data_IF_407846557839
#
_entry.id   IF_407846557839
#
_cell.length_a   1.000
_cell.length_b   1.000
_cell.length_c   1.000
_cell.angle_alpha   90.00
_cell.angle_beta   90.00
_cell.angle_gamma   90.00
#
_symmetry.space_group_name_H-M   'P 1'
#
loop_
_entity.id
_entity.type
_entity.pdbx_description
1 polymer ?
#
# COMPACT_ATOMS: atom_id res chain seq x y z
N UNK A 1 8.49 18.96 27.95
CA UNK A 1 7.53 18.63 26.76
C UNK A 1 7.80 17.68 25.94
N UNK A 2 6.75 16.89 26.26
CA UNK A 2 6.54 15.63 25.35
C UNK A 2 5.97 15.79 23.71
N UNK A 3 6.89 16.08 22.85
CA UNK A 3 6.82 16.12 21.73
C UNK A 3 5.78 14.74 21.36
N UNK A 4 4.53 14.48 21.27
CA UNK A 4 4.36 12.95 21.03
C UNK A 4 4.15 13.57 19.37
N UNK A 5 5.02 12.91 18.31
CA UNK A 5 4.73 12.91 17.20
C UNK A 5 4.00 11.69 16.95
N UNK A 6 2.94 11.49 17.32
CA UNK A 6 1.72 10.77 16.67
C UNK A 6 1.56 10.65 15.14
N UNK A 7 1.79 9.47 14.88
CA UNK A 7 1.27 8.47 13.81
C UNK A 7 0.62 7.54 13.67
N UNK A 8 -0.14 7.35 13.16
CA UNK A 8 -1.26 6.22 13.72
C UNK A 8 -0.19 4.37 13.88
N UNK A 9 -0.56 4.18 14.28
CA UNK A 9 0.11 2.78 14.87
C UNK A 9 -0.35 1.61 14.18
N UNK A 10 0.49 0.72 13.48
CA UNK A 10 -0.34 -0.76 12.94
C UNK A 10 -0.27 -1.34 13.73
N UNK A 11 -1.81 -1.82 13.57
CA UNK A 11 -2.49 -3.06 14.75
C UNK A 11 -2.52 -3.79 13.14
N UNK A 12 -2.03 -4.04 12.36
CA UNK A 12 -2.47 -5.41 11.50
C UNK A 12 -0.70 -5.92 12.12
N UNK A 13 -1.03 -7.35 12.24
CA UNK A 13 0.23 -8.37 12.40
C UNK A 13 0.13 -8.36 13.81
N UNK A 14 -0.65 -7.75 15.21
CA UNK A 14 -0.97 -7.60 16.20
C UNK A 14 -1.99 -8.39 16.41
N UNK A 15 -1.77 -9.80 17.31
CA UNK A 15 -2.88 -10.54 17.70
C UNK A 15 -3.95 -9.39 18.68
N UNK A 16 -4.96 -9.99 19.23
CA UNK A 16 -5.97 -9.15 20.04
C UNK A 16 -5.56 -9.58 21.54
N UNK A 17 -4.81 -10.74 21.54
CA UNK A 17 -4.33 -11.29 22.83
C UNK A 17 -3.16 -10.31 23.69
N UNK A 18 -2.44 -9.70 22.43
CA UNK A 18 -1.66 -8.87 23.06
C UNK A 18 -1.78 -7.30 23.34
N UNK A 19 -3.48 -6.63 23.24
CA UNK A 19 -3.68 -5.82 23.58
C UNK A 19 -4.00 -5.47 24.76
N UNK A 20 -4.35 -6.08 25.71
CA UNK A 20 -4.22 -6.26 27.14
C UNK A 20 -3.27 -6.16 27.99
N UNK A 21 -2.31 -5.29 27.84
CA UNK A 21 -0.94 -5.45 28.93
C UNK A 21 0.23 -6.00 28.84
N UNK A 22 -0.64 -7.62 28.70
CA UNK A 22 0.53 -8.96 28.47
C UNK A 22 1.85 -8.85 27.94
N UNK A 23 2.59 -8.30 28.15
CA UNK A 23 3.86 -8.19 27.42
C UNK A 23 4.66 -9.25 27.55
N UNK A 24 4.23 -10.68 27.88
CA UNK A 24 4.70 -12.07 28.06
C UNK A 24 4.91 -12.73 26.12
N UNK A 25 6.08 -12.93 26.28
CA UNK A 25 6.55 -12.96 25.26
C UNK A 25 6.56 -14.42 24.12
N UNK A 26 5.57 -15.16 24.10
CA UNK A 26 5.25 -16.20 23.55
C UNK A 26 4.33 -16.15 22.80
N UNK A 27 3.84 -14.56 22.02
CA UNK A 27 3.11 -14.99 20.69
C UNK A 27 3.35 -14.93 19.75
N UNK A 28 3.92 -15.98 18.79
CA UNK A 28 4.02 -16.33 17.63
C UNK A 28 3.15 -14.83 16.56
N UNK A 29 4.05 -14.24 15.64
CA UNK A 29 3.44 -13.62 14.60
C UNK A 29 3.93 -14.19 13.27
N UNK A 30 2.91 -14.76 12.37
CA UNK A 30 3.23 -15.15 11.32
C UNK A 30 3.28 -13.85 10.39
N UNK A 31 4.20 -13.89 9.75
CA UNK A 31 4.76 -13.22 8.77
C UNK A 31 4.16 -13.50 7.24
N UNK A 32 2.94 -12.90 6.56
CA UNK A 32 2.22 -13.42 5.89
C UNK A 32 3.22 -12.81 4.67
N UNK A 33 3.33 -13.88 3.79
CA UNK A 33 4.46 -13.64 2.40
C UNK A 33 3.27 -13.56 1.43
N UNK A 34 2.23 -14.65 1.33
CA UNK A 34 1.55 -15.02 -0.03
C UNK A 34 0.36 -14.71 0.73
N UNK A 35 -1.10 -14.26 0.13
CA UNK A 35 -2.48 -14.72 0.86
C UNK A 35 -3.58 -14.58 -0.32
N UNK A 36 -4.50 -15.33 0.06
CA UNK A 36 -5.83 -15.55 -0.98
C UNK A 36 -6.57 -13.89 -1.29
N UNK A 37 -6.58 -13.06 -0.46
CA UNK A 37 -6.99 -11.71 -1.23
C UNK A 37 -6.00 -11.19 -1.68
N UNK A 38 -4.67 -11.85 -1.78
CA UNK A 38 -3.86 -11.16 -3.09
C UNK A 38 -4.22 -11.59 -3.89
N UNK A 39 -4.31 -13.09 -4.28
CA UNK A 39 -4.70 -13.98 -5.87
C UNK A 39 -5.87 -13.05 -6.24
N UNK A 40 -7.09 -12.74 -5.34
CA UNK A 40 -8.23 -12.77 -5.66
C UNK A 40 -7.86 -10.92 -6.66
N UNK A 41 -7.12 -10.23 -5.94
CA UNK A 41 -6.93 -8.78 -6.68
C UNK A 41 -6.05 -9.08 -7.47
N UNK A 42 -4.93 -10.00 -7.76
CA UNK A 42 -4.23 -10.47 -8.97
C UNK A 42 -5.01 -10.52 -10.08
N UNK A 43 -5.91 -11.61 -9.83
CA UNK A 43 -6.84 -12.23 -11.08
C UNK A 43 -8.00 -11.52 -11.34
N UNK A 44 -8.79 -10.34 -10.64
CA UNK A 44 -9.32 -9.02 -10.70
C UNK A 44 -8.24 -8.18 -11.80
N UNK A 45 -7.41 -7.69 -11.20
CA UNK A 45 -6.70 -6.57 -11.99
C UNK A 45 -6.24 -7.42 -13.86
N UNK A 46 -5.57 -8.54 -13.53
CA UNK A 46 -5.65 -9.21 -14.43
C UNK A 46 -7.03 -9.43 -15.53
N UNK A 47 -8.35 -10.00 -14.85
CA UNK A 47 -9.37 -10.03 -16.11
C UNK A 47 -9.46 -8.85 -16.28
N UNK A 48 -9.88 -7.56 -15.72
CA UNK A 48 -10.17 -6.41 -16.15
C UNK A 48 -9.10 -5.89 -17.40
N UNK A 49 -7.92 -5.72 -17.06
CA UNK A 49 -6.89 -5.64 -17.99
C UNK A 49 -7.01 -6.18 -19.94
N UNK A 50 -7.62 -7.67 -19.42
CA UNK A 50 -7.85 -8.70 -20.34
C UNK A 50 -8.92 -8.40 -21.08
N UNK A 51 -10.11 -7.39 -20.53
CA UNK A 51 -11.29 -7.00 -21.16
C UNK A 51 -12.22 -7.72 -20.61
N UNK A 52 -12.25 -8.42 -19.92
CA UNK A 52 -12.93 -9.27 -19.00
C UNK A 52 -14.49 -8.64 -18.78
N UNK A 53 -15.32 -9.54 -18.54
CA UNK A 53 -17.07 -9.14 -17.98
C UNK A 53 -16.59 -7.98 -17.07
N UNK A 54 -17.56 -6.68 -16.96
CA UNK A 54 -17.32 -6.26 -15.54
C UNK A 54 -17.94 -7.16 -14.53
N UNK A 55 -18.69 -7.62 -14.65
CA UNK A 55 -19.36 -8.32 -13.15
C UNK A 55 -18.61 -9.59 -12.66
N UNK A 56 -17.69 -10.35 -13.79
CA UNK A 56 -16.40 -11.35 -13.61
C UNK A 56 -15.55 -10.39 -12.72
N UNK A 57 -14.91 -9.04 -13.24
CA UNK A 57 -14.08 -8.13 -12.27
C UNK A 57 -14.59 -8.20 -10.60
N UNK A 58 -15.79 -7.68 -10.65
CA UNK A 58 -16.31 -6.79 -9.67
C UNK A 58 -16.62 -8.10 -8.62
N UNK A 59 -16.92 -9.16 -8.92
CA UNK A 59 -17.21 -10.74 -8.08
C UNK A 59 -16.08 -11.09 -7.68
N UNK A 60 -14.59 -10.94 -8.40
CA UNK A 60 -13.65 -11.60 -8.17
C UNK A 60 -13.16 -10.56 -6.76
N UNK A 61 -14.01 -9.50 -6.42
CA UNK A 61 -13.38 -8.53 -5.37
C UNK A 61 -14.24 -9.11 -4.29
N UNK A 62 -15.55 -9.00 -4.60
CA UNK A 62 -16.60 -8.90 -3.68
C UNK A 62 -16.50 -9.66 -2.35
N UNK A 63 -15.38 -11.25 -2.85
CA UNK A 63 -15.86 -11.93 -1.23
C UNK A 63 -14.36 -11.23 -0.21
N UNK A 64 -13.66 -10.12 -0.96
CA UNK A 64 -13.01 -9.56 0.19
C UNK A 64 -12.98 -8.49 1.22
N UNK A 65 -14.47 -7.86 0.60
CA UNK A 65 -15.28 -7.12 0.91
C UNK A 65 -16.66 -7.07 1.43
N UNK A 66 -16.96 -8.98 1.64
CA UNK A 66 -18.14 -9.62 2.44
C UNK A 66 -17.82 -10.13 3.72
N UNK A 67 -16.08 -10.59 3.83
CA UNK A 67 -15.11 -10.76 4.77
C UNK A 67 -15.28 -9.59 6.02
N UNK A 68 -15.31 -8.21 5.16
CA UNK A 68 -15.06 -7.20 6.30
C UNK A 68 -16.45 -6.72 6.60
N UNK A 69 -17.92 -7.21 6.09
CA UNK A 69 -19.04 -6.84 6.68
C UNK A 69 -19.68 -6.04 5.73
N UNK A 70 -19.06 -5.58 4.53
CA UNK A 70 -19.38 -4.74 3.16
C UNK A 70 -20.20 -5.61 1.99
N UNK A 71 -21.48 -5.74 2.53
CA UNK A 71 -22.21 -6.89 2.02
C UNK A 71 -23.12 -6.08 0.60
N UNK A 72 -22.45 -4.61 0.28
CA UNK A 72 -23.32 -3.99 -0.98
C UNK A 72 -22.61 -4.78 -1.72
N UNK A 73 -23.36 -4.93 -3.45
CA UNK A 73 -22.85 -5.54 -4.33
C UNK A 73 -22.33 -4.66 -5.31
N UNK A 74 -20.86 -4.90 -5.48
CA UNK A 74 -20.25 -3.95 -6.52
C UNK A 74 -20.65 -4.20 -7.60
N UNK A 75 -21.33 -4.99 -8.01
CA UNK A 75 -22.30 -4.39 -9.59
C UNK A 75 -23.20 -3.64 -9.33
N UNK A 76 -23.55 -3.74 -8.12
CA UNK A 76 -24.87 -2.22 -8.71
C UNK A 76 -24.10 -0.91 -8.60
N UNK A 77 -23.01 -0.83 -8.34
CA UNK A 77 -22.28 0.21 -8.17
C UNK A 77 -21.98 1.05 -9.57
N UNK A 78 -23.07 2.25 -9.94
CA UNK A 78 -22.57 2.88 -11.32
C UNK A 78 -21.50 3.48 -11.45
N UNK A 79 -20.91 4.09 -10.37
CA UNK A 79 -19.21 4.23 -10.81
C UNK A 79 -18.01 3.69 -11.60
N UNK A 80 -18.44 1.87 -11.43
CA UNK A 80 -17.90 0.82 -12.61
C UNK A 80 -17.60 0.65 -13.88
N UNK A 81 -17.69 1.79 -14.26
CA UNK A 81 -18.30 1.08 -15.80
C UNK A 81 -17.69 1.10 -16.57
N UNK A 82 -16.38 1.74 -16.98
CA UNK A 82 -15.33 1.66 -17.68
C UNK A 82 -14.37 0.34 -17.00
N UNK A 83 -13.22 0.27 -17.80
CA UNK A 83 -12.20 -0.52 -17.50
C UNK A 83 -11.09 0.53 -16.77
N UNK A 84 -11.03 1.49 -17.21
CA UNK A 84 -10.27 2.74 -16.17
C UNK A 84 -11.09 3.01 -14.64
N UNK A 85 -12.41 3.10 -14.93
CA UNK A 85 -12.89 3.03 -13.38
C UNK A 85 -12.45 1.66 -12.28
N UNK A 86 -12.97 0.47 -13.22
CA UNK A 86 -12.56 -0.34 -12.11
C UNK A 86 -10.92 -0.15 -11.92
N UNK A 87 -10.15 -0.37 -12.89
CA UNK A 87 -8.67 -0.31 -12.97
C UNK A 87 -8.40 0.81 -11.47
N UNK A 88 -8.58 1.97 -11.52
CA UNK A 88 -8.63 2.54 -10.76
C UNK A 88 -8.95 2.59 -8.96
N UNK A 89 -10.50 1.58 -9.06
CA UNK A 89 -11.04 0.97 -8.15
C UNK A 89 -10.04 0.05 -7.26
N UNK A 90 -9.65 -1.05 -8.15
CA UNK A 90 -9.04 -2.83 -7.94
C UNK A 90 -7.46 -1.36 -7.56
N UNK A 91 -6.99 -0.89 -8.22
CA UNK A 91 -5.98 -0.08 -7.35
C UNK A 91 -5.91 0.39 -5.71
N UNK A 92 -6.82 1.22 -5.94
CA UNK A 92 -6.97 0.76 -4.55
C UNK A 92 -7.37 -0.03 -3.48
N UNK A 93 -8.58 -0.95 -3.43
CA UNK A 93 -8.67 -1.79 -2.81
C UNK A 93 -7.20 -3.07 -2.51
N UNK A 94 -6.53 -2.71 -3.92
CA UNK A 94 -5.22 -3.45 -3.27
C UNK A 94 -4.27 -2.69 -2.15
N UNK A 95 -4.35 -1.24 -2.46
CA UNK A 95 -3.67 -0.13 -1.35
C UNK A 95 -3.94 -0.47 -0.07
N UNK A 96 -4.93 -0.55 0.12
CA UNK A 96 -6.04 -1.03 1.31
C UNK A 96 -5.36 -2.10 2.21
N UNK A 97 -6.39 -3.15 0.94
CA UNK A 97 -6.41 -4.91 1.49
C UNK A 97 -4.75 -5.19 2.04
N UNK A 98 -3.67 -4.39 0.76
CA UNK A 98 -2.47 -5.15 1.10
C UNK A 98 -1.78 -4.59 1.67
N UNK A 99 -2.02 -3.42 2.59
CA UNK A 99 -1.01 -2.05 3.67
C UNK A 99 -0.13 -2.93 4.36
N UNK A 100 0.96 -2.75 4.43
CA UNK A 100 1.90 -3.09 5.34
C UNK A 100 2.84 -4.65 4.97
N UNK A 101 2.19 -4.45 3.99
CA UNK A 101 2.50 -6.47 3.18
C UNK A 101 3.62 -6.13 2.02
N UNK A 102 4.14 -4.93 1.72
CA UNK A 102 5.22 -5.04 1.20
C UNK A 102 5.16 -4.65 -0.01
N UNK A 103 3.70 -5.03 -0.99
CA UNK A 103 3.00 -4.51 -1.88
C UNK A 103 3.13 -3.13 -2.84
N UNK A 104 3.11 -2.66 -2.14
CA UNK A 104 2.84 -0.67 -2.47
C UNK A 104 4.23 -0.47 -3.45
N UNK A 105 5.09 -0.65 -2.60
CA UNK A 105 6.59 -0.30 -3.45
C UNK A 105 7.06 -1.03 -5.39
N UNK A 106 6.08 -2.10 -5.14
CA UNK A 106 6.38 -3.07 -6.37
C UNK A 106 4.90 -2.32 -7.28
N UNK A 107 3.70 -2.52 -6.74
CA UNK A 107 2.40 -1.67 -7.33
C UNK A 107 2.32 -0.61 -8.15
N UNK A 108 2.93 0.44 -7.40
CA UNK A 108 3.54 1.91 -7.92
C UNK A 108 4.64 1.72 -9.19
N UNK A 109 5.79 0.66 -8.86
CA UNK A 109 6.52 0.79 -9.94
C UNK A 109 5.52 -0.08 -11.44
N UNK A 110 5.59 -1.08 -10.97
CA UNK A 110 4.89 -1.76 -12.13
C UNK A 110 3.25 -1.11 -13.06
N UNK A 111 2.49 -0.13 -12.10
CA UNK A 111 1.94 0.66 -12.97
C UNK A 111 2.27 1.89 -13.38
N UNK A 112 3.33 1.81 -13.31
CA UNK A 112 4.27 3.01 -13.66
C UNK A 112 3.42 4.46 -13.12
N UNK A 113 3.43 4.74 -11.92
CA UNK A 113 2.46 5.45 -11.17
C UNK A 113 3.34 5.78 -9.83
N UNK A 114 4.76 5.74 -10.17
CA UNK A 114 5.57 5.63 -8.29
C UNK A 114 6.03 7.42 -7.92
N UNK A 115 6.35 7.88 -9.83
CA UNK A 115 6.57 9.32 -9.29
C UNK A 115 5.13 9.82 -8.68
N UNK A 116 4.24 10.25 -9.46
CA UNK A 116 2.67 10.65 -8.40
C UNK A 116 2.42 10.41 -7.19
N UNK A 117 2.85 8.87 -7.12
CA UNK A 117 2.39 8.23 -5.80
C UNK A 117 3.27 7.87 -4.32
N UNK A 118 4.66 8.37 -4.82
CA UNK A 118 5.44 8.34 -3.99
C UNK A 118 6.43 9.95 -3.95
N UNK A 119 6.46 10.80 -4.70
CA UNK A 119 7.09 12.32 -4.63
C UNK A 119 5.76 12.92 -3.77
N UNK A 120 5.09 12.39 -2.90
CA UNK A 120 4.28 13.51 -2.20
C UNK A 120 4.53 13.08 -0.86
N UNK A 121 4.68 14.33 -0.01
CA UNK A 121 4.78 14.31 1.34
C UNK A 121 4.11 14.08 2.21
N UNK A 122 4.68 13.08 2.93
CA UNK A 122 3.75 12.35 4.10
C UNK A 122 4.24 13.56 5.39
N UNK A 123 2.34 13.38 5.51
CA UNK A 123 1.84 14.37 6.58
C UNK A 123 1.98 13.29 8.07
N UNK A 124 1.77 14.16 9.08
CA UNK A 124 2.24 13.67 10.51
C UNK A 124 1.04 14.70 11.36
N UNK A 125 0.60 14.20 12.58
CA UNK A 125 -0.29 15.26 13.04
C UNK A 125 0.82 15.21 14.62
N UNK A 126 0.93 16.55 14.59
CA UNK A 126 1.63 17.06 15.91
C UNK A 126 -0.26 17.50 17.02
N UNK A 127 0.23 17.27 18.27
CA UNK A 127 -0.65 17.17 19.27
C UNK A 127 0.19 17.94 20.54
N UNK A 128 -0.95 19.16 20.29
CA UNK A 128 -0.38 19.76 22.05
C UNK A 128 -1.46 20.11 22.81
N UNK A 129 -1.15 20.37 24.12
CA UNK A 129 -2.01 20.56 24.97
C UNK A 129 -2.17 21.92 25.28
N UNK A 130 -2.84 22.61 25.26
CA UNK A 130 -3.19 24.27 25.00
C UNK A 130 -4.53 24.41 26.03
N UNK A 131 -4.72 25.16 27.19
CA UNK A 131 -5.55 25.27 28.29
C UNK A 131 -6.81 24.04 28.32
N UNK A 132 -5.55 22.85 28.26
CA UNK A 132 -6.21 22.01 29.34
C UNK A 132 -6.65 20.88 27.84
N UNK A 133 -6.89 21.35 26.78
CA UNK A 133 -7.79 20.86 25.63
C UNK A 133 -6.45 20.41 24.49
N UNK A 134 -6.55 19.16 24.19
CA UNK A 134 -5.73 19.04 23.30
C UNK A 134 -6.40 19.31 21.38
N UNK A 135 -4.89 19.83 20.85
CA UNK A 135 -5.13 20.57 19.69
C UNK A 135 -4.13 19.97 18.55
N UNK A 136 -4.76 19.66 17.68
CA UNK A 136 -4.26 18.46 16.69
C UNK A 136 -3.63 19.66 15.40
N UNK A 137 -2.68 19.36 14.45
CA UNK A 137 -2.03 20.35 13.51
C UNK A 137 -1.51 19.35 12.35
N UNK A 138 -1.95 19.40 11.41
CA UNK A 138 -1.13 18.44 10.30
C UNK A 138 -0.04 19.27 10.19
N UNK A 139 1.00 18.99 10.02
CA UNK A 139 2.44 18.83 9.73
C UNK A 139 2.90 17.78 8.94
N UNK A 140 4.13 18.50 7.69
CA UNK A 140 4.36 17.74 6.87
C UNK A 140 5.82 17.10 7.54
N UNK A 141 5.60 15.84 7.61
CA UNK A 141 6.87 14.92 8.48
C UNK A 141 7.79 14.53 7.87
N UNK A 142 7.65 13.93 6.30
CA UNK A 142 8.78 14.01 5.38
C UNK A 142 8.12 14.70 3.98
N UNK A 143 9.50 14.93 3.63
CA UNK A 143 9.23 15.24 2.05
C UNK A 143 10.16 14.05 1.17
N UNK A 144 9.00 13.36 0.52
CA UNK A 144 9.89 12.13 -0.66
C UNK A 144 10.39 12.74 -1.82
N UNK A 145 11.05 12.25 -2.12
CA UNK A 145 11.55 12.04 -3.76
C UNK A 145 11.41 10.88 -4.53
N UNK A 146 10.66 10.66 -6.10
CA UNK A 146 11.08 9.75 -6.63
C UNK A 146 11.25 10.32 -8.19
N UNK A 147 11.86 9.88 -8.76
CA UNK A 147 12.64 9.81 -9.81
C UNK A 147 12.37 8.97 -10.71
N UNK A 148 12.29 9.44 -12.08
CA UNK A 148 12.39 8.20 -13.47
C UNK A 148 13.36 7.36 -13.05
N UNK A 149 14.56 7.22 -12.80
CA UNK A 149 15.79 6.47 -12.78
C UNK A 149 15.27 5.41 -11.12
N UNK A 150 14.50 6.10 -10.70
CA UNK A 150 13.91 5.04 -9.21
C UNK A 150 13.02 4.12 -9.53
N UNK A 151 12.24 4.06 -10.85
CA UNK A 151 11.89 3.00 -11.52
C UNK A 151 12.73 1.45 -11.45
N UNK A 152 13.95 1.70 -12.01
CA UNK A 152 15.39 0.36 -11.43
C UNK A 152 16.01 0.57 -10.28
N UNK A 153 16.39 -0.37 -10.13
CA UNK A 153 17.15 -0.57 -9.06
C UNK A 153 18.68 0.18 -9.53
N UNK A 154 19.97 0.53 -9.08
CA UNK A 154 21.31 0.55 -9.68
C UNK A 154 21.71 -0.95 -9.66
N UNK A 155 22.27 -1.05 -10.64
CA UNK A 155 23.11 -2.49 -10.04
C UNK A 155 24.10 -2.13 -9.13
N UNK A 156 24.24 -3.24 -8.56
CA UNK A 156 25.68 -3.38 -6.96
C UNK A 156 27.00 -2.56 -8.00
N UNK A 157 27.66 -1.72 -7.16
CA UNK A 157 29.02 -1.29 -7.85
C UNK A 157 30.20 -2.46 -8.20
N UNK A 158 30.01 -3.50 -7.16
CA UNK A 158 31.20 -4.41 -7.44
C UNK A 158 30.47 -5.33 -8.59
N UNK A 159 29.37 -5.38 -9.33
CA UNK A 159 29.12 -6.37 -10.39
C UNK A 159 29.08 -5.81 -11.60
N UNK A 160 28.94 -4.18 -11.48
CA UNK A 160 29.31 -3.10 -12.70
C UNK A 160 30.90 -3.49 -13.26
N UNK A 161 31.75 -3.37 -12.01
CA UNK A 161 33.28 -3.84 -12.14
C UNK A 161 33.70 -5.19 -12.53
N UNK A 162 33.22 -6.30 -12.18
CA UNK A 162 33.05 -7.64 -12.17
C UNK A 162 32.86 -7.85 -13.50
N UNK A 163 31.90 -7.55 -14.29
CA UNK A 163 31.21 -8.05 -15.23
C UNK A 163 31.13 -7.15 -16.62
N UNK A 164 31.81 -5.80 -16.09
CA UNK A 164 31.82 -4.63 -17.12
C UNK A 164 30.30 -4.01 -17.88
N UNK A 165 29.26 -4.65 -16.95
CA UNK A 165 27.87 -4.38 -17.47
C UNK A 165 27.90 -2.73 -17.21
N UNK A 166 26.99 -2.19 -18.07
CA UNK A 166 26.23 -0.46 -17.91
C UNK A 166 25.25 -0.76 -16.66
N UNK A 167 25.46 0.37 -15.53
CA UNK A 167 24.49 0.40 -14.50
C UNK A 167 23.20 0.63 -15.43
N UNK A 168 22.01 0.49 -14.87
CA UNK A 168 20.84 1.13 -15.09
C UNK A 168 20.78 2.46 -15.30
N UNK A 169 19.93 2.96 -16.57
CA UNK A 169 19.59 4.37 -16.77
C UNK A 169 19.64 5.23 -15.57
N UNK A 170 20.15 6.79 -15.93
CA UNK A 170 20.41 7.76 -14.97
C UNK A 170 21.14 7.12 -13.28
N UNK A 171 21.60 5.70 -13.18
CA UNK A 171 22.84 5.39 -12.04
C UNK A 171 24.05 5.39 -12.97
N UNK A 172 24.67 5.69 -14.15
CA UNK A 172 25.92 5.99 -14.81
C UNK A 172 26.80 6.71 -13.54
N UNK A 173 27.60 7.02 -13.20
CA UNK A 173 28.05 8.40 -12.93
C UNK A 173 29.11 8.75 -14.19
#
# INVERSE_FOLDING_TARGET
>A
EMCIRDRYYTRKYIPEVILNNNHTSSNYRNWIIIRYAEILLNYAEALNEAGGSRADVLNAIQPLRDRVGMTAKLTDRSDLQTIADRRNFIRKERTVELAFEDHRAWDVRRWNVAEKALARPIYGMEITKENGKFVYTRKVAQNRVFTEKMYLYPIPEGEVWKTNIENNPGWNN
#
